data_IF_005672977261
#
_entry.id   IF_005672977261
#
_cell.length_a   1.000
_cell.length_b   1.000
_cell.length_c   1.000
_cell.angle_alpha   90.00
_cell.angle_beta   90.00
_cell.angle_gamma   90.00
#
_symmetry.space_group_name_H-M   'P 1'
#
loop_
_entity.id
_entity.type
_entity.pdbx_description
1 polymer ?
#
# COMPACT_ATOMS: atom_id res chain seq x y z
N UNK A 1 22.83 3.58 -3.56
CA UNK A 1 21.72 4.28 -2.29
C UNK A 1 22.28 4.19 -1.30
N UNK A 2 23.34 3.16 -0.23
CA UNK A 2 24.21 3.54 1.14
C UNK A 2 25.04 4.45 0.68
N UNK A 3 25.83 4.80 -0.20
CA UNK A 3 26.78 5.88 -0.66
C UNK A 3 26.19 7.16 -0.47
N UNK A 4 25.27 7.51 -1.82
CA UNK A 4 24.37 8.62 -1.75
C UNK A 4 23.68 8.95 -0.58
N UNK A 5 22.88 7.93 0.50
CA UNK A 5 22.35 8.46 1.56
C UNK A 5 23.03 8.94 2.84
N UNK A 6 24.35 8.77 2.68
CA UNK A 6 25.64 9.29 3.66
C UNK A 6 26.25 10.76 3.42
N UNK A 7 25.66 11.27 2.10
CA UNK A 7 25.87 12.58 1.36
C UNK A 7 24.71 13.43 1.14
N UNK A 8 23.69 13.04 1.61
CA UNK A 8 22.26 13.60 1.70
C UNK A 8 22.08 13.80 2.99
N UNK A 9 21.60 15.18 3.29
CA UNK A 9 21.57 15.57 4.75
C UNK A 9 19.97 14.87 6.02
N UNK A 10 19.46 14.53 4.42
CA UNK A 10 18.05 13.25 5.62
C UNK A 10 18.45 12.09 4.99
N UNK A 11 19.36 11.12 4.22
CA UNK A 11 19.58 9.98 3.87
C UNK A 11 18.51 10.11 2.74
N UNK A 12 18.05 8.49 2.97
CA UNK A 12 17.48 8.21 1.31
C UNK A 12 16.23 7.37 2.09
N UNK A 13 15.28 7.15 1.08
CA UNK A 13 13.47 6.45 1.21
C UNK A 13 13.81 5.27 0.46
N UNK A 14 13.34 4.47 0.88
CA UNK A 14 12.71 3.44 0.51
C UNK A 14 11.09 3.06 0.59
N UNK A 15 9.94 3.23 -0.74
CA UNK A 15 8.85 3.08 -0.35
C UNK A 15 8.36 1.61 -0.75
N UNK A 16 8.03 1.06 -0.37
CA UNK A 16 7.22 -0.58 -0.64
C UNK A 16 5.88 -0.18 -0.77
N UNK A 17 5.94 -0.63 -1.81
CA UNK A 17 3.99 -0.69 -2.54
C UNK A 17 3.37 -1.90 -1.74
N UNK A 18 2.50 -1.88 -0.55
CA UNK A 18 1.91 -2.72 0.43
C UNK A 18 0.73 -3.18 -0.57
N UNK A 19 -0.27 -3.36 0.61
CA UNK A 19 -1.54 -3.32 0.26
C UNK A 19 -2.75 -3.50 1.87
N UNK A 20 -3.72 -3.04 1.95
CA UNK A 20 -4.79 -3.00 2.30
C UNK A 20 -5.04 -4.95 3.09
N UNK A 21 -4.94 -5.49 1.98
CA UNK A 21 -4.28 -6.83 2.40
C UNK A 21 -3.20 -7.14 2.75
N UNK A 22 -2.47 -6.17 2.96
CA UNK A 22 -1.33 -6.85 4.14
C UNK A 22 -1.44 -6.91 5.36
N UNK A 23 -2.55 -5.80 5.76
CA UNK A 23 -2.94 -5.96 7.24
C UNK A 23 -4.25 -6.74 7.65
N UNK A 24 -5.23 -6.62 6.66
CA UNK A 24 -6.03 -7.59 7.39
C UNK A 24 -6.49 -8.78 5.78
N UNK A 25 -7.19 -10.06 6.32
CA UNK A 25 -7.50 -10.84 5.59
C UNK A 25 -8.21 -10.37 4.27
N UNK A 26 -7.96 -11.04 3.00
CA UNK A 26 -8.77 -10.73 2.00
C UNK A 26 -9.59 -12.46 2.03
N UNK A 27 -10.62 -12.20 2.30
CA UNK A 27 -12.10 -13.12 2.03
C UNK A 27 -11.61 -14.06 0.38
N UNK A 28 -11.30 -13.59 -0.91
CA UNK A 28 -11.49 -13.55 -1.91
C UNK A 28 -9.63 -14.11 -2.30
N UNK A 29 -8.70 -13.63 -1.89
CA UNK A 29 -7.09 -14.14 -2.31
C UNK A 29 -5.95 -14.00 -1.25
N UNK A 30 -6.10 -15.20 -0.72
CA UNK A 30 -5.32 -15.43 0.28
C UNK A 30 -3.96 -15.16 0.25
N UNK A 31 -3.38 -15.49 -1.20
CA UNK A 31 -2.31 -15.84 -1.63
C UNK A 31 -1.86 -14.16 -1.55
N UNK A 32 -2.74 -13.28 -1.94
CA UNK A 32 -2.25 -11.87 -2.38
C UNK A 32 -2.30 -11.12 -0.84
N UNK A 33 -2.73 -11.93 0.47
CA UNK A 33 -2.26 -11.30 1.53
C UNK A 33 -1.05 -12.17 2.09
N UNK A 34 -0.80 -12.80 1.75
CA UNK A 34 0.26 -13.49 2.19
C UNK A 34 1.70 -12.76 0.98
N UNK A 35 1.88 -12.39 -0.03
CA UNK A 35 2.49 -11.47 -0.71
C UNK A 35 2.49 -10.12 0.27
N UNK A 36 1.35 -9.63 0.31
CA UNK A 36 1.36 -8.25 1.08
C UNK A 36 1.36 -8.42 2.30
N UNK A 37 1.23 -8.98 3.12
CA UNK A 37 1.63 -9.27 4.70
C UNK A 37 3.12 -9.33 4.50
N UNK A 38 3.56 -10.11 3.43
CA UNK A 38 5.29 -10.19 3.58
C UNK A 38 5.80 -9.16 3.18
N UNK A 39 5.57 -8.07 2.30
CA UNK A 39 5.94 -7.19 2.15
C UNK A 39 5.72 -6.04 3.24
N UNK A 40 5.06 -6.25 3.86
CA UNK A 40 4.44 -5.62 5.43
C UNK A 40 5.60 -5.49 6.42
N UNK A 41 5.57 -6.71 6.47
CA UNK A 41 6.68 -7.29 7.71
C UNK A 41 8.00 -7.46 7.04
N UNK A 42 8.63 -7.79 5.67
CA UNK A 42 10.05 -7.07 5.33
C UNK A 42 10.26 -5.33 5.47
N UNK A 43 9.55 -4.66 5.59
CA UNK A 43 9.71 -3.20 5.49
C UNK A 43 9.99 -3.25 7.10
N UNK A 44 9.56 -3.37 7.86
CA UNK A 44 9.96 -3.46 9.50
C UNK A 44 11.33 -4.03 9.73
N UNK A 45 11.58 -5.34 8.85
CA UNK A 45 12.40 -6.17 9.09
C UNK A 45 14.09 -5.11 8.60
N UNK A 46 13.90 -4.63 7.72
CA UNK A 46 14.66 -3.79 6.31
C UNK A 46 15.27 -2.51 7.19
N UNK A 47 13.85 -1.93 7.65
CA UNK A 47 13.96 -0.54 8.09
C UNK A 47 15.06 -0.70 9.30
N UNK A 48 14.87 -2.04 10.55
CA UNK A 48 15.70 -2.05 11.63
C UNK A 48 16.93 -2.36 11.32
N UNK A 49 17.15 -3.13 10.01
CA UNK A 49 18.54 -3.88 9.86
C UNK A 49 19.49 -2.37 9.29
N UNK A 50 18.73 -1.36 8.25
CA UNK A 50 19.33 -0.49 8.04
C UNK A 50 19.63 0.40 9.01
N UNK A 51 18.28 0.82 9.66
CA UNK A 51 18.73 2.09 10.98
C UNK A 51 20.01 1.56 12.24
N UNK A 52 20.33 -0.22 12.25
CA UNK A 52 21.54 -0.56 13.24
C UNK A 52 22.45 -0.98 12.23
N UNK A 53 22.84 -0.69 11.05
CA UNK A 53 23.96 -0.51 10.31
C UNK A 53 24.04 0.70 10.22
N UNK A 54 23.63 2.08 10.26
CA UNK A 54 24.05 3.14 10.01
C UNK A 54 23.51 3.44 8.73
N UNK A 55 22.81 2.96 8.28
CA UNK A 55 22.56 3.50 6.52
C UNK A 55 22.43 4.94 6.28
N UNK A 56 21.64 4.76 7.18
CA UNK A 56 20.57 6.14 7.07
C UNK A 56 19.49 6.35 5.59
N UNK A 57 18.91 5.44 5.51
CA UNK A 57 17.88 4.81 4.47
C UNK A 57 16.90 4.58 5.34
N UNK A 58 15.64 5.74 5.19
CA UNK A 58 14.27 5.04 5.58
C UNK A 58 13.73 4.24 5.05
N UNK A 59 12.82 2.96 5.18
CA UNK A 59 11.92 2.15 5.20
C UNK A 59 10.80 2.34 5.31
N UNK A 60 9.35 2.40 4.63
CA UNK A 60 8.22 2.30 4.73
C UNK A 60 7.27 1.40 3.95
N UNK A 61 6.42 1.49 4.38
CA UNK A 61 5.48 0.91 2.97
C UNK A 61 4.06 1.76 2.62
N UNK A 62 3.41 1.75 1.74
CA UNK A 62 2.25 2.19 2.00
C UNK A 62 1.06 1.38 1.38
N UNK A 63 -0.07 1.88 1.95
CA UNK A 63 -1.15 0.08 2.07
C UNK A 63 -2.13 0.94 1.13
N UNK A 64 -2.54 0.66 -0.09
CA UNK A 64 -3.33 1.31 -0.86
C UNK A 64 -4.60 0.70 -0.36
N UNK A 65 -6.03 0.85 -0.36
CA UNK A 65 -7.52 0.40 -0.63
C UNK A 65 -7.58 -0.11 -1.84
N UNK A 66 -8.52 -0.24 -2.51
CA UNK A 66 -9.17 0.13 -4.25
C UNK A 66 -8.89 0.94 -4.70
N UNK A 67 -7.57 0.96 -5.64
CA UNK A 67 -7.71 1.74 -6.82
C UNK A 67 -8.54 1.46 -8.27
N UNK A 68 -9.26 2.70 -8.87
CA UNK A 68 -9.12 2.54 -9.82
C UNK A 68 -7.99 2.75 -11.38
N UNK A 69 -7.58 1.77 -11.36
CA UNK A 69 -6.44 1.34 -12.43
C UNK A 69 -6.78 -0.38 -13.40
N UNK A 70 -6.27 -0.49 -14.32
CA UNK A 70 -6.29 -1.66 -15.22
C UNK A 70 -6.29 -2.92 -14.75
N UNK A 71 -5.74 -2.72 -13.46
CA UNK A 71 -5.28 -3.87 -12.66
C UNK A 71 -6.33 -3.89 -11.64
N UNK A 72 -7.14 -3.01 -11.63
CA UNK A 72 -8.04 -2.88 -10.56
C UNK A 72 -9.38 -3.54 -11.07
N UNK A 73 -9.81 -3.30 -12.39
CA UNK A 73 -10.82 -3.28 -13.44
C UNK A 73 -10.23 -5.15 -13.65
N UNK A 74 -9.79 -5.25 -13.94
CA UNK A 74 -9.20 -7.07 -13.92
C UNK A 74 -9.76 -7.53 -12.36
N UNK A 75 -9.00 -6.69 -11.59
CA UNK A 75 -10.05 -7.64 -10.02
C UNK A 75 -11.52 -7.75 -10.18
N UNK A 76 -12.23 -6.80 -10.57
CA UNK A 76 -13.53 -6.80 -10.71
C UNK A 76 -14.23 -7.61 -11.55
N UNK A 77 -13.42 -7.83 -13.28
CA UNK A 77 -13.77 -8.94 -13.65
C UNK A 77 -13.83 -10.07 -13.05
N UNK A 78 -12.74 -10.38 -12.58
CA UNK A 78 -12.15 -11.88 -11.86
C UNK A 78 -12.91 -12.10 -10.68
N UNK A 79 -13.94 -11.24 -9.71
CA UNK A 79 -14.51 -11.22 -8.70
C UNK A 79 -15.80 -11.37 -9.15
N UNK A 80 -16.47 -10.53 -10.22
CA UNK A 80 -17.65 -10.58 -11.21
C UNK A 80 -17.51 -12.25 -11.60
N UNK A 81 -16.93 -13.35 -11.87
CA UNK A 81 -16.97 -15.01 -12.25
C UNK A 81 -16.69 -15.37 -10.36
N UNK A 82 -16.01 -14.87 -10.10
CA UNK A 82 -16.13 -15.79 -8.66
C UNK A 82 -17.83 -15.98 -7.98
N UNK A 83 -18.34 -14.53 -8.50
CA UNK A 83 -19.59 -14.35 -7.75
C UNK A 83 -20.73 -15.01 -8.40
N UNK A 84 -20.78 -15.75 -9.34
CA UNK A 84 -21.30 -16.15 -11.21
C UNK A 84 -22.31 -15.09 -11.00
N UNK A 85 -21.52 -14.22 -11.36
CA UNK A 85 -22.27 -12.94 -12.16
C UNK A 85 -21.56 -12.11 -12.72
N UNK A 86 -22.05 -11.48 -14.33
CA UNK A 86 -21.42 -11.38 -15.39
C UNK A 86 -21.57 -9.26 -14.79
N UNK A 87 -22.20 -8.85 -13.99
CA UNK A 87 -21.99 -7.49 -13.15
C UNK A 87 -21.01 -6.63 -13.36
N UNK A 88 -20.52 -6.19 -13.02
CA UNK A 88 -18.89 -6.13 -13.30
C UNK A 88 -19.04 -4.85 -12.63
N UNK A 89 -20.37 -3.65 -12.67
CA UNK A 89 -20.25 -2.46 -12.32
C UNK A 89 -21.03 -2.57 -10.76
N UNK A 90 -21.98 -3.75 -10.47
CA UNK A 90 -22.42 -4.09 -9.85
C UNK A 90 -21.71 -4.50 -8.58
N UNK A 91 -20.42 -5.06 -9.19
CA UNK A 91 -19.35 -5.68 -8.33
C UNK A 91 -18.21 -4.19 -7.83
N UNK A 92 -18.26 -3.58 -8.87
CA UNK A 92 -17.64 -1.69 -8.58
C UNK A 92 -18.05 -1.15 -7.45
N UNK A 93 -19.67 -1.09 -7.87
CA UNK A 93 -20.33 -0.28 -6.86
C UNK A 93 -20.41 -1.28 -5.57
N UNK A 94 -20.34 -2.35 -5.27
CA UNK A 94 -19.86 -3.18 -3.89
C UNK A 94 -18.43 -2.78 -3.60
N UNK A 95 -17.73 -2.83 -3.83
CA UNK A 95 -16.31 -2.50 -3.43
C UNK A 95 -16.43 -0.44 -3.05
N UNK A 96 -16.72 0.32 -3.98
CA UNK A 96 -17.00 1.71 -3.57
C UNK A 96 -17.76 1.71 -2.35
N UNK A 97 -18.81 1.07 -1.55
CA UNK A 97 -19.56 0.71 -0.51
C UNK A 97 -19.23 0.73 0.59
N UNK A 98 -17.93 -0.08 0.27
CA UNK A 98 -16.47 -1.12 1.29
C UNK A 98 -16.14 0.18 2.27
N UNK A 99 -15.74 1.44 1.15
CA UNK A 99 -14.79 2.98 1.39
C UNK A 99 -15.61 3.91 2.02
N UNK A 100 -15.97 4.22 3.43
CA UNK A 100 -16.45 5.13 3.77
C UNK A 100 -16.52 6.51 3.23
N UNK A 101 -15.27 7.03 3.22
CA UNK A 101 -14.98 8.27 1.91
C UNK A 101 -16.30 8.21 0.58
N UNK A 102 -16.52 7.29 0.47
CA UNK A 102 -17.85 7.53 -0.93
C UNK A 102 -17.29 6.59 -2.42
N UNK A 103 -15.78 6.71 -2.16
CA UNK A 103 -15.59 6.31 -3.52
C UNK A 103 -14.22 5.22 -3.63
N UNK A 104 -13.86 5.10 -4.68
CA UNK A 104 -12.61 4.29 -4.97
C UNK A 104 -11.56 5.09 -5.18
N UNK A 105 -10.52 4.92 -4.84
CA UNK A 105 -9.28 5.79 -4.74
C UNK A 105 -8.57 5.93 -6.48
N UNK A 106 -8.24 6.77 -6.46
CA UNK A 106 -7.19 7.17 -7.95
C UNK A 106 -5.52 7.03 -7.62
N UNK A 107 -4.78 6.80 -8.62
CA UNK A 107 -3.65 6.38 -8.88
C UNK A 107 -2.79 7.51 -8.26
N UNK A 108 -3.49 9.03 -8.11
CA UNK A 108 -3.12 10.28 -7.79
C UNK A 108 -3.04 10.32 -6.05
N UNK A 109 -3.86 9.52 -5.48
CA UNK A 109 -4.34 9.55 -3.88
C UNK A 109 -2.86 8.74 -3.32
N UNK A 110 -2.50 7.58 -3.90
CA UNK A 110 -1.28 7.23 -3.81
C UNK A 110 -0.02 7.99 -3.92
N UNK A 111 0.12 8.21 -5.15
CA UNK A 111 0.88 8.88 -5.32
C UNK A 111 1.51 9.80 -4.55
N UNK A 112 0.87 10.71 -4.00
CA UNK A 112 1.02 11.73 -2.83
C UNK A 112 1.12 11.21 -1.58
N UNK A 113 0.98 10.05 -1.43
CA UNK A 113 1.35 9.31 0.10
C UNK A 113 2.60 8.75 -0.34
N UNK A 114 2.94 8.24 -1.44
CA UNK A 114 4.55 8.13 -1.99
C UNK A 114 5.52 9.28 -1.25
N UNK A 115 5.11 10.43 -2.27
CA UNK A 115 5.62 11.61 -2.47
C UNK A 115 5.93 12.01 -1.09
N UNK A 116 5.40 11.68 0.09
CA UNK A 116 5.12 12.23 1.72
C UNK A 116 6.55 11.10 1.80
N UNK A 117 6.34 9.88 1.70
CA UNK A 117 7.42 9.10 2.28
C UNK A 117 8.77 9.36 2.23
N UNK A 118 8.55 9.61 0.55
CA UNK A 118 10.05 9.87 0.16
C UNK A 118 10.63 10.86 0.24
N UNK A 119 10.00 12.12 0.72
CA UNK A 119 9.99 13.21 0.65
C UNK A 119 10.75 13.76 2.82
N UNK A 120 11.58 14.47 2.24
CA UNK A 120 11.84 14.91 3.91
C UNK A 120 10.76 15.09 4.70
N UNK A 121 9.66 15.63 4.59
CA UNK A 121 8.60 15.57 5.37
C UNK A 121 8.23 14.63 6.33
N UNK A 122 8.56 13.19 5.93
CA UNK A 122 8.58 11.74 6.67
C UNK A 122 9.96 11.10 7.52
N UNK A 123 10.93 12.58 7.57
CA UNK A 123 12.42 12.36 7.76
C UNK A 123 12.74 11.56 9.27
N UNK A 124 11.70 11.77 9.89
CA UNK A 124 11.75 10.40 11.31
C UNK A 124 10.45 9.38 11.32
N UNK A 125 10.09 9.23 10.15
CA UNK A 125 9.16 7.96 10.13
C UNK A 125 9.92 6.71 9.05
N UNK A 126 10.46 5.59 9.75
CA UNK A 126 11.14 4.28 9.19
C UNK A 126 10.40 3.25 9.61
N UNK A 127 10.29 1.95 9.00
CA UNK A 127 9.05 1.01 9.39
C UNK A 127 7.60 1.27 9.69
N UNK A 128 7.63 2.22 9.37
CA UNK A 128 5.84 2.61 9.46
C UNK A 128 5.26 2.06 8.12
N UNK A 129 3.58 1.79 7.88
CA UNK A 129 3.09 1.55 6.99
C UNK A 129 1.66 2.43 6.88
N UNK A 130 1.79 3.41 5.58
CA UNK A 130 1.12 4.54 5.69
C UNK A 130 -0.33 3.95 4.61
N UNK A 131 -1.41 3.59 5.50
CA UNK A 131 -2.59 3.58 4.75
C UNK A 131 -3.44 5.07 4.04
N UNK A 132 -3.35 4.52 3.05
CA UNK A 132 -4.78 5.31 2.06
C UNK A 132 -5.52 4.51 1.42
N UNK A 133 -6.28 4.11 1.98
CA UNK A 133 -7.50 3.85 2.15
C UNK A 133 -9.01 4.18 1.70
N UNK A 134 -9.36 5.02 1.98
CA UNK A 134 -10.69 5.51 2.18
C UNK A 134 -11.42 5.06 3.55
N UNK A 135 -10.56 4.81 4.25
CA UNK A 135 -11.23 4.00 5.24
C UNK A 135 -11.63 2.68 5.33
N UNK A 136 -11.62 1.94 4.60
CA UNK A 136 -11.57 0.75 4.08
C UNK A 136 -11.51 -0.22 5.11
N UNK A 137 -10.50 -0.02 5.97
CA UNK A 137 -9.61 -0.85 7.46
C UNK A 137 -10.01 -0.38 8.72
N UNK A 138 -10.64 0.74 8.71
CA UNK A 138 -10.74 2.11 9.93
C UNK A 138 -11.84 1.03 10.60
N UNK A 139 -13.26 -0.02 10.14
CA UNK A 139 -14.50 0.11 10.93
C UNK A 139 -14.30 -1.69 11.12
#
# INVERSE_FOLDING_TARGET
MRERARQSAHGSAIVNLASVAGLVGSQLDPLYSLTKGGVTLFTKSAALEFARKGYRIRVNSIHPGVIQTDMGDQTFVSRARNLATNDVDAVREMARKTHPIGRLGVPEDIAKGILYLASDDSAFMTGAGLVVDGGLTAQ
#
